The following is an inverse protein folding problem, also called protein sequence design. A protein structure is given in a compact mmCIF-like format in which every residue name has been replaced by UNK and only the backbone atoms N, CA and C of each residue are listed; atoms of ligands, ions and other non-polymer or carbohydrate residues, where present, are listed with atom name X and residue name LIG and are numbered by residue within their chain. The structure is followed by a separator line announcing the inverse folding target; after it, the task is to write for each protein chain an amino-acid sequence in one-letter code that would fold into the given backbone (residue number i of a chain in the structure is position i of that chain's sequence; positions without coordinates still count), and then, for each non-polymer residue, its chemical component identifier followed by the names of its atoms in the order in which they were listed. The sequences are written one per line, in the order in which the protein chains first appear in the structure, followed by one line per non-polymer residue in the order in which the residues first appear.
data_IF_831167257394
#
_entry.id   IF_831167257394
#
_cell.length_a   1.000
_cell.length_b   1.000
_cell.length_c   1.000
_cell.angle_alpha   90.00
_cell.angle_beta   90.00
_cell.angle_gamma   90.00
#
_symmetry.space_group_name_H-M   'P 1'
#
loop_
_entity.id
_entity.type
_entity.pdbx_description
1 polymer ?
#
# COMPACT_ATOMS: atom_id res chain seq x y z
N UNK A 1 -8.74 -20.41 -42.52
CA UNK A 1 -7.54 -20.57 -41.23
C UNK A 1 -7.17 -20.05 -40.28
N UNK A 2 -7.57 -19.61 -38.74
CA UNK A 2 -7.27 -19.27 -37.99
C UNK A 2 -7.27 -20.13 -36.25
N UNK A 3 -6.51 -20.37 -35.92
CA UNK A 3 -5.64 -20.77 -34.99
C UNK A 3 -4.61 -20.15 -34.36
N UNK A 4 -4.75 -18.51 -33.52
CA UNK A 4 -3.44 -18.43 -32.88
C UNK A 4 -4.91 -17.83 -31.75
N UNK A 5 -5.07 -18.43 -30.50
CA UNK A 5 -5.37 -17.97 -29.83
C UNK A 5 -5.82 -19.03 -28.51
N UNK A 6 -4.54 -19.75 -27.93
CA UNK A 6 -5.06 -20.69 -26.97
C UNK A 6 -4.02 -20.02 -25.44
N UNK A 7 -3.56 -19.21 -25.65
CA UNK A 7 -2.49 -18.48 -24.83
C UNK A 7 -3.26 -17.48 -23.60
N UNK A 8 -4.60 -16.45 -24.34
CA UNK A 8 -5.07 -15.44 -23.39
C UNK A 8 -6.12 -16.15 -22.38
N UNK A 9 -6.15 -17.28 -22.59
CA UNK A 9 -7.03 -17.88 -21.52
C UNK A 9 -6.58 -19.11 -20.02
N UNK A 10 -5.10 -19.13 -20.30
CA UNK A 10 -4.38 -19.62 -19.10
C UNK A 10 -3.79 -18.75 -18.25
N UNK A 11 -4.71 -17.14 -18.11
CA UNK A 11 -4.01 -16.00 -16.84
C UNK A 11 -5.42 -15.87 -16.04
N UNK A 12 -6.11 -16.80 -15.78
CA UNK A 12 -7.05 -16.61 -14.38
C UNK A 12 -6.39 -15.79 -13.42
N UNK A 13 -5.68 -14.89 -13.33
CA UNK A 13 -4.29 -13.86 -13.41
C UNK A 13 -3.74 -14.88 -12.24
N UNK A 14 -2.55 -14.68 -11.97
CA UNK A 14 -2.02 -15.01 -10.85
C UNK A 14 -1.44 -14.70 -9.31
N UNK A 15 -2.23 -13.27 -9.86
CA UNK A 15 -3.00 -12.84 -8.32
C UNK A 15 -4.22 -13.10 -7.95
N UNK A 16 -5.32 -13.63 -8.65
CA UNK A 16 -6.52 -13.44 -8.12
C UNK A 16 -6.69 -14.23 -6.97
N UNK A 17 -5.52 -15.26 -6.39
CA UNK A 17 -5.71 -15.73 -4.90
C UNK A 17 -5.33 -14.77 -3.66
N UNK A 18 -4.99 -13.51 -4.12
CA UNK A 18 -4.50 -12.53 -3.41
C UNK A 18 -5.23 -11.63 -2.97
N UNK A 19 -6.29 -11.40 -4.21
CA UNK A 19 -7.52 -10.50 -4.46
C UNK A 19 -8.45 -11.47 -3.19
N UNK A 20 -8.84 -12.61 -3.78
CA UNK A 20 -9.66 -13.37 -2.72
C UNK A 20 -8.99 -13.48 -1.37
N UNK A 21 -8.10 -13.62 -0.78
CA UNK A 21 -6.70 -13.85 0.65
C UNK A 21 -7.77 -12.25 0.96
N UNK A 22 -7.13 -11.36 0.15
CA UNK A 22 -7.78 -9.95 1.05
C UNK A 22 -9.09 -9.61 1.36
N UNK A 23 -10.08 -10.19 0.46
CA UNK A 23 -11.53 -9.90 0.46
C UNK A 23 -11.73 -11.04 1.87
N UNK A 24 -11.52 -12.15 1.97
CA UNK A 24 -11.67 -13.12 2.87
C UNK A 24 -11.28 -12.24 4.49
N UNK A 25 -9.64 -12.04 4.51
CA UNK A 25 -9.68 -10.97 5.34
C UNK A 25 -10.72 -10.10 5.93
N UNK A 26 -11.36 -8.90 5.06
CA UNK A 26 -12.14 -8.08 5.63
C UNK A 26 -13.54 -7.84 5.21
N UNK A 27 -13.71 -9.22 4.69
CA UNK A 27 -15.43 -9.67 4.75
C UNK A 27 -15.82 -10.19 6.21
N UNK A 28 -14.82 -10.57 7.30
CA UNK A 28 -15.01 -11.05 8.29
C UNK A 28 -15.14 -9.73 9.00
N UNK A 29 -14.86 -8.41 8.70
CA UNK A 29 -15.00 -7.61 9.71
C UNK A 29 -16.50 -6.64 9.60
N UNK A 30 -16.55 -6.09 10.56
CA UNK A 30 -18.34 -5.70 10.62
C UNK A 30 -18.93 -4.75 9.27
N UNK A 31 -17.53 -3.56 9.15
CA UNK A 31 -18.02 -2.85 8.57
C UNK A 31 -17.51 -3.12 6.86
N UNK A 32 -16.69 -4.41 6.49
CA UNK A 32 -16.09 -4.64 5.36
C UNK A 32 -15.41 -3.62 4.36
N UNK A 33 -14.84 -2.55 5.41
CA UNK A 33 -13.89 -1.85 4.63
C UNK A 33 -12.52 -1.69 4.58
N UNK A 34 -11.60 -1.78 3.78
CA UNK A 34 -9.84 -1.71 3.58
C UNK A 34 -10.38 -0.07 3.37
N UNK A 35 -9.01 0.18 4.31
CA UNK A 35 -7.90 0.79 3.62
C UNK A 35 -7.14 1.00 2.50
N UNK A 36 -7.01 1.55 1.38
CA UNK A 36 -6.50 1.16 0.64
C UNK A 36 -5.13 2.01 0.91
N UNK A 37 -3.64 1.82 1.36
CA UNK A 37 -2.38 2.69 1.62
C UNK A 37 -1.78 2.49 0.01
N UNK A 38 -1.76 3.92 -0.45
CA UNK A 38 -0.59 4.35 -1.55
C UNK A 38 0.33 5.08 -1.11
N UNK A 39 1.36 5.11 -1.90
CA UNK A 39 2.86 6.16 -1.95
C UNK A 39 2.59 6.49 -3.51
N UNK A 40 3.02 7.86 -3.85
CA UNK A 40 2.85 8.28 -4.98
C UNK A 40 4.04 8.97 -5.25
N UNK A 41 4.75 8.92 -4.84
CA UNK A 41 6.15 9.58 -4.91
C UNK A 41 7.17 9.32 -6.03
N UNK A 42 6.43 8.72 -6.64
CA UNK A 42 7.22 8.16 -8.05
C UNK A 42 6.16 8.49 -9.42
N UNK A 43 5.24 7.83 -9.09
CA UNK A 43 4.31 7.80 -9.90
C UNK A 43 2.53 7.39 -9.41
N UNK A 44 1.56 8.01 -9.23
CA UNK A 44 0.92 7.81 -8.59
C UNK A 44 -0.44 6.97 -9.16
N UNK A 45 -0.48 5.67 -9.32
CA UNK A 45 -0.84 4.97 -9.75
C UNK A 45 -2.62 4.86 -10.49
N UNK A 46 -3.21 6.06 -9.39
CA UNK A 46 -4.60 6.01 -9.80
C UNK A 46 -4.97 7.37 -10.07
N UNK A 47 -3.95 8.17 -10.67
CA UNK A 47 -4.46 9.48 -11.35
C UNK A 47 -4.86 9.56 -12.20
N UNK A 48 -6.63 10.61 -11.78
CA UNK A 48 -7.95 10.48 -12.83
C UNK A 48 -8.50 9.40 -12.50
N UNK A 49 -9.01 8.05 -11.34
CA UNK A 49 -9.58 7.73 -11.05
C UNK A 49 -10.63 8.36 -10.14
N UNK A 50 -11.97 8.77 -10.91
CA UNK A 50 -12.91 9.32 -9.84
C UNK A 50 -12.80 8.76 -8.85
N UNK A 51 -13.50 7.31 -8.38
CA UNK A 51 -13.52 7.29 -7.32
C UNK A 51 -12.57 7.33 -6.21
N UNK A 52 -11.24 7.04 -6.80
CA UNK A 52 -9.83 7.10 -5.79
C UNK A 52 -9.90 8.71 -5.18
N UNK A 53 -9.95 9.53 -6.48
CA UNK A 53 -10.07 11.09 -6.49
C UNK A 53 -10.97 11.23 -4.85
N UNK A 54 -12.43 11.22 -5.44
CA UNK A 54 -12.93 11.32 -4.27
C UNK A 54 -12.70 11.45 -3.07
N UNK A 55 -12.28 10.33 -2.76
CA UNK A 55 -12.14 9.98 -1.50
C UNK A 55 -10.64 9.70 -1.15
N UNK A 56 -9.70 10.11 -1.54
CA UNK A 56 -8.51 10.24 -1.49
C UNK A 56 -8.04 11.27 -0.13
N UNK A 57 -7.34 10.81 0.95
CA UNK A 57 -7.08 11.15 2.38
C UNK A 57 -5.85 11.23 2.28
N UNK A 58 -5.16 12.90 1.85
CA UNK A 58 -3.62 12.72 1.59
C UNK A 58 -3.11 12.57 2.87
N UNK A 59 -1.62 12.03 3.57
CA UNK A 59 -1.20 12.09 5.00
C UNK A 59 -0.98 13.35 5.04
N UNK A 60 -1.23 14.12 5.94
CA UNK A 60 -0.89 15.71 5.85
C UNK A 60 0.44 15.96 6.60
N UNK A 61 1.54 14.96 6.48
CA UNK A 61 2.69 15.51 6.51
C UNK A 61 3.25 16.94 6.56
N UNK A 62 3.51 17.25 7.91
CA UNK A 62 3.88 18.84 8.16
C UNK A 62 5.67 18.82 8.19
N UNK A 63 6.25 18.92 7.15
CA UNK A 63 7.89 19.46 6.74
C UNK A 63 8.00 20.23 6.06
N UNK A 64 9.19 21.19 6.37
CA UNK A 64 9.25 22.39 5.65
C UNK A 64 10.12 21.84 4.34
N UNK A 65 10.69 20.95 3.78
CA UNK A 65 11.25 20.32 2.85
C UNK A 65 10.19 18.84 2.30
N UNK A 66 9.22 18.88 2.94
CA UNK A 66 8.18 18.02 2.26
C UNK A 66 7.18 18.57 1.46
N UNK A 67 7.11 17.83 0.12
CA UNK A 67 5.98 18.27 -0.71
C UNK A 67 4.76 17.46 -0.51
N UNK A 68 3.54 17.87 -0.33
CA UNK A 68 2.16 17.02 -0.33
C UNK A 68 1.77 16.47 -1.34
N UNK A 69 2.25 16.80 -2.09
CA UNK A 69 2.11 15.73 -3.85
C UNK A 69 2.63 14.35 -3.74
N UNK A 70 3.61 14.43 -3.28
CA UNK A 70 4.60 13.45 -2.99
C UNK A 70 3.55 12.22 -1.79
N UNK A 71 3.00 12.69 -1.12
CA UNK A 71 2.86 12.32 0.83
C UNK A 71 1.88 10.99 0.49
N UNK A 72 2.23 9.73 1.01
CA UNK A 72 1.15 8.40 0.99
C UNK A 72 -0.38 9.14 1.34
N UNK A 73 -1.35 8.09 0.82
CA UNK A 73 -2.59 8.43 0.93
C UNK A 73 -3.30 7.39 0.86
N UNK A 74 -4.45 7.61 2.06
CA UNK A 74 -5.00 6.26 2.28
C UNK A 74 -6.68 6.86 1.18
N UNK A 75 -7.21 5.51 0.89
CA UNK A 75 -8.90 5.61 0.14
C UNK A 75 -9.56 4.25 0.42
N UNK A 76 -10.67 4.49 1.65
CA UNK A 76 -11.70 3.76 1.94
C UNK A 76 -12.12 2.97 0.90
N UNK A 77 -12.30 1.63 0.86
CA UNK A 77 -12.73 0.81 -0.04
C UNK A 77 -13.80 0.35 0.37
N UNK A 78 -15.14 -0.23 0.37
CA UNK A 78 -16.57 -1.28 0.58
C UNK A 78 -16.44 -2.05 0.08
N UNK A 79 -15.95 -3.44 0.03
CA UNK A 79 -15.44 -4.47 -0.35
C UNK A 79 -16.91 -5.50 -0.82
N UNK A 80 -18.08 -5.00 -0.34
CA UNK A 80 -19.38 -5.25 -0.44
C UNK A 80 -19.75 -4.41 -1.89
N UNK A 81 -18.53 -3.46 -2.74
CA UNK A 81 -19.30 -2.76 -3.62
C UNK A 81 -18.29 -3.31 -4.79
N UNK A 82 -19.04 -3.46 -6.28
CA UNK A 82 -18.17 -3.76 -7.42
C UNK A 82 -17.11 -2.69 -7.53
N UNK A 83 -17.61 -1.70 -7.88
CA UNK A 83 -16.29 -0.77 -7.97
C UNK A 83 -14.99 -0.51 -7.07
N UNK A 84 -15.89 -0.45 -5.78
CA UNK A 84 -14.38 -0.38 -4.62
C UNK A 84 -13.08 -2.43 -4.91
N UNK A 85 -14.08 -3.14 -5.40
CA UNK A 85 -13.87 -4.20 -5.52
C UNK A 85 -12.76 -4.63 -6.58
N UNK A 86 -13.23 -3.96 -7.48
CA UNK A 86 -12.34 -3.55 -9.01
C UNK A 86 -10.99 -2.56 -8.29
N UNK A 87 -11.10 -1.55 -8.05
CA UNK A 87 -9.74 -0.62 -7.12
C UNK A 87 -9.35 -1.70 -6.23
N UNK A 88 -9.48 -2.40 -5.71
CA UNK A 88 -8.91 -3.31 -4.59
C UNK A 88 -8.11 -4.30 -5.56
N UNK A 89 -8.99 -4.85 -6.71
CA UNK A 89 -7.69 -5.81 -7.40
C UNK A 89 -7.21 -5.50 -8.59
N UNK A 90 -7.13 -4.49 -8.89
CA UNK A 90 -6.12 -3.18 -9.52
C UNK A 90 -4.91 -2.83 -8.66
N UNK A 91 -5.17 -2.68 -7.09
CA UNK A 91 -3.93 -2.53 -6.41
C UNK A 91 -3.46 -3.77 -6.22
N UNK A 92 -4.10 -4.95 -5.91
CA UNK A 92 -3.25 -6.18 -5.63
C UNK A 92 -2.08 -6.22 -7.63
N UNK A 93 -3.06 -6.48 -8.70
CA UNK A 93 -1.94 -6.18 -9.66
C UNK A 93 -1.11 -5.46 -9.36
N UNK A 94 -1.15 -3.84 -9.54
CA UNK A 94 -0.25 -2.90 -9.25
C UNK A 94 0.98 -3.64 -8.28
N UNK A 95 1.05 -3.95 -7.09
CA UNK A 95 1.62 -4.56 -6.19
C UNK A 95 2.16 -5.46 -6.20
N UNK A 96 1.77 -6.34 -7.09
CA UNK A 96 2.12 -7.91 -8.03
C UNK A 96 3.52 -7.20 -9.10
N UNK A 97 2.82 -6.22 -9.73
CA UNK A 97 3.69 -6.04 -10.95
C UNK A 97 5.09 -4.80 -10.26
N UNK A 98 4.81 -4.50 -9.09
CA UNK A 98 6.47 -3.53 -8.75
C UNK A 98 7.33 -4.48 -8.48
N UNK A 99 7.15 -6.02 -8.35
CA UNK A 99 7.95 -6.87 -8.28
C UNK A 99 8.26 -7.50 -9.30
N UNK A 100 8.06 -7.32 -10.71
CA UNK A 100 8.66 -7.50 -11.98
C UNK A 100 10.23 -7.40 -11.91
N UNK A 101 10.60 -7.97 -12.39
CA UNK A 101 12.26 -7.89 -12.78
C UNK A 101 12.75 -6.33 -13.91
N UNK A 102 11.35 -6.40 -14.28
CA UNK A 102 11.41 -4.67 -15.42
C UNK A 102 11.27 -4.15 -14.15
N UNK A 103 10.32 -3.79 -13.60
CA UNK A 103 9.88 -2.43 -12.10
C UNK A 103 11.29 -2.60 -11.60
N UNK A 104 11.84 -3.97 -11.15
CA UNK A 104 12.93 -3.89 -10.21
C UNK A 104 14.22 -3.21 -11.22
N UNK A 105 14.60 -3.57 -12.24
CA UNK A 105 15.94 -2.56 -12.93
C UNK A 105 15.45 -1.27 -12.93
N UNK A 106 14.31 -0.82 -13.42
CA UNK A 106 13.87 0.60 -13.86
C UNK A 106 13.75 1.00 -12.05
N UNK A 107 14.11 0.96 -11.00
CA UNK A 107 13.62 1.34 -9.77
C UNK A 107 12.44 1.80 -9.61
N UNK A 108 11.49 1.44 -9.97
CA UNK A 108 10.10 2.09 -10.45
C UNK A 108 9.68 2.00 -8.55
N UNK A 109 9.46 1.48 -7.80
CA UNK A 109 9.61 1.55 -6.65
C UNK A 109 8.43 0.65 -6.21
N UNK A 110 7.26 1.10 -5.09
CA UNK A 110 6.12 0.01 -4.46
C UNK A 110 5.24 1.31 -4.76
N UNK A 111 4.39 1.43 -5.44
CA UNK A 111 2.90 2.64 -5.31
C UNK A 111 2.16 1.99 -4.25
N UNK A 112 1.76 0.59 -4.18
CA UNK A 112 0.89 -0.15 -2.75
C UNK A 112 1.82 -0.22 -1.84
N UNK A 113 1.31 0.39 -1.19
CA UNK A 113 1.87 0.42 0.27
C UNK A 113 1.41 -1.21 1.37
N UNK A 114 0.19 -1.44 1.03
CA UNK A 114 -0.30 -2.36 1.86
C UNK A 114 -2.25 -1.92 1.86
N UNK A 115 -2.73 -3.18 2.43
CA UNK A 115 -4.37 -2.85 2.79
C UNK A 115 -4.67 -2.70 4.43
N UNK A 116 -5.42 -1.79 4.97
CA UNK A 116 -4.91 -1.43 6.25
C UNK A 116 -6.47 -1.83 6.54
N UNK A 117 -6.70 -2.77 8.21
CA UNK A 117 -7.55 -2.56 8.90
C UNK A 117 -7.66 -2.03 9.88
N UNK A 118 -8.62 -1.14 10.10
CA UNK A 118 -8.65 0.53 11.05
C UNK A 118 -10.67 0.17 11.40
N UNK A 119 -10.46 0.45 12.49
CA UNK A 119 -12.16 0.60 12.61
C UNK A 119 -12.39 2.66 13.02
N UNK A 120 -11.64 3.17 12.41
CA UNK A 120 -11.12 4.66 12.15
C UNK A 120 -11.42 4.77 10.97
N UNK A 121 -11.66 6.59 10.27
CA UNK A 121 -12.07 6.70 9.46
C UNK A 121 -10.08 7.38 8.81
N UNK A 122 -10.26 7.21 7.56
CA UNK A 122 -8.82 7.63 6.39
C UNK A 122 -8.28 8.57 6.87
N UNK A 123 -9.11 9.75 7.59
CA UNK A 123 -8.54 11.03 7.94
C UNK A 123 -7.37 11.03 9.64
N UNK A 124 -8.66 10.13 10.71
CA UNK A 124 -7.54 9.71 12.09
C UNK A 124 -6.39 9.07 11.64
N UNK A 125 -6.51 7.66 11.11
CA UNK A 125 -5.23 6.93 10.93
C UNK A 125 -4.28 7.89 9.95
N UNK A 126 -4.46 8.73 9.15
CA UNK A 126 -3.41 9.56 8.49
C UNK A 126 -2.84 10.71 8.87
N UNK A 127 -3.66 11.13 10.27
CA UNK A 127 -3.23 12.28 10.79
C UNK A 127 -2.56 11.21 11.51
N UNK A 128 -3.14 10.65 12.67
CA UNK A 128 -1.74 9.79 13.36
C UNK A 128 -0.61 9.65 13.05
N UNK A 129 -0.70 8.97 11.58
CA UNK A 129 0.81 8.64 11.02
C UNK A 129 1.28 10.37 10.82
N UNK A 130 0.96 11.11 9.83
CA UNK A 130 1.77 12.18 9.76
C UNK A 130 2.59 12.84 11.25
N UNK A 131 1.74 12.63 12.46
CA UNK A 131 2.32 12.66 13.51
C UNK A 131 3.94 11.70 13.91
N UNK A 132 3.46 10.55 13.14
CA UNK A 132 4.23 9.66 13.98
C UNK A 132 5.47 9.07 12.80
N UNK A 133 5.34 9.66 11.48
CA UNK A 133 6.29 10.08 11.19
C UNK A 133 7.50 10.69 11.01
N UNK A 134 8.06 11.25 11.98
CA UNK A 134 8.60 12.49 12.59
C UNK A 134 9.75 11.53 13.45
N UNK A 135 10.36 10.89 13.15
CA UNK A 135 11.13 10.21 13.86
C UNK A 135 12.69 9.51 13.11
N UNK A 136 13.39 10.93 13.41
CA UNK A 136 14.68 10.87 13.64
C UNK A 136 15.53 12.50 13.48
N UNK A 137 15.81 12.62 14.29
CA UNK A 137 16.82 13.96 14.82
C UNK A 137 17.94 13.50 15.39
N UNK A 138 19.21 13.54 14.22
CA UNK A 138 20.03 13.17 14.53
C UNK A 138 21.17 14.24 13.80
N UNK A 139 22.05 14.66 14.82
CA UNK A 139 23.36 15.41 13.95
C UNK A 139 22.08 16.93 13.65
N UNK A 140 21.11 17.29 14.39
CA UNK A 140 20.39 18.38 13.60
C UNK A 140 19.64 18.52 12.45
N UNK A 141 19.80 17.28 11.58
CA UNK A 141 18.51 17.08 10.70
C UNK A 141 17.27 15.75 11.43
N UNK A 142 16.30 17.04 11.17
CA UNK A 142 15.23 16.17 10.75
C UNK A 142 14.89 15.30 10.14
N UNK A 143 14.86 13.63 9.61
CA UNK A 143 14.57 12.79 8.53
C UNK A 143 13.36 12.41 8.86
N UNK A 144 12.67 11.97 8.08
CA UNK A 144 11.34 11.45 7.45
C UNK A 144 11.24 10.25 7.78
N UNK A 145 10.72 9.42 8.48
CA UNK A 145 10.77 7.91 8.53
C UNK A 145 9.86 7.49 7.53
N UNK A 146 10.36 7.07 6.31
CA UNK A 146 9.17 6.52 5.47
C UNK A 146 8.73 5.52 5.70
N UNK A 147 8.08 5.09 6.59
CA UNK A 147 7.20 3.94 7.13
C UNK A 147 6.24 3.24 6.46
N UNK A 148 5.55 4.09 5.24
CA UNK A 148 4.58 3.82 4.50
C UNK A 148 5.68 2.96 3.47
N UNK A 149 6.87 3.47 3.05
CA UNK A 149 7.72 2.61 1.58
C UNK A 149 7.69 1.36 2.36
N UNK A 150 7.53 0.38 1.34
CA UNK A 150 7.40 -1.12 1.89
C UNK A 150 8.81 -1.35 1.91
N UNK A 151 10.17 -1.20 1.39
CA UNK A 151 11.27 -1.55 1.41
C UNK A 151 11.57 -0.96 2.90
N UNK A 152 11.45 0.25 3.52
CA UNK A 152 11.85 0.69 4.94
C UNK A 152 10.76 -0.10 5.70
N UNK A 153 10.02 -0.34 5.73
CA UNK A 153 8.78 -1.34 6.58
C UNK A 153 9.59 -2.69 6.74
N UNK A 154 9.77 -3.54 5.44
CA UNK A 154 10.07 -4.56 5.36
C UNK A 154 11.64 -5.04 6.19
N UNK A 155 12.70 -3.81 5.83
CA UNK A 155 13.82 -3.80 7.08
C UNK A 155 13.39 -3.73 8.23
N UNK A 156 12.60 -2.29 8.61
CA UNK A 156 12.53 -1.78 9.99
C UNK A 156 11.45 -2.94 10.43
N UNK A 157 10.78 -3.55 10.45
CA UNK A 157 9.58 -4.50 11.25
C UNK A 157 10.34 -5.55 12.22
N UNK A 158 11.38 -5.99 11.72
CA UNK A 158 11.50 -7.17 12.37
C UNK A 158 12.38 -6.98 13.77
N UNK A 159 12.72 -5.71 13.76
CA UNK A 159 13.86 -5.16 14.35
C UNK A 159 12.88 -4.42 15.68
N UNK A 160 11.46 -4.25 15.24
CA UNK A 160 10.74 -3.14 16.36
C UNK A 160 10.41 -4.43 17.63
N UNK A 161 10.33 -3.82 18.73
CA UNK A 161 10.10 -3.98 19.87
C UNK A 161 8.01 -3.83 19.99
N UNK A 162 7.60 -4.89 20.14
CA UNK A 162 5.90 -5.13 20.54
C UNK A 162 5.25 -3.66 20.09
N UNK A 163 6.21 -3.15 21.32
CA UNK A 163 5.59 -1.51 21.99
C UNK A 163 5.73 -0.43 20.72
N UNK A 164 6.78 -0.55 20.14
CA UNK A 164 6.90 0.04 19.00
C UNK A 164 6.28 -0.04 17.35
N UNK A 165 6.01 -1.71 17.26
CA UNK A 165 5.09 -1.53 16.53
C UNK A 165 3.65 -1.07 16.50
N UNK A 166 3.67 -1.26 17.51
CA UNK A 166 1.55 -0.69 18.20
C UNK A 166 1.74 0.89 17.49
N UNK A 167 2.80 1.21 18.50
CA UNK A 167 3.47 3.05 18.08
C UNK A 167 3.02 3.58 16.59
N UNK A 168 3.71 2.46 15.37
CA UNK A 168 3.96 2.73 14.28
C UNK A 168 2.71 2.44 13.53
N UNK A 169 1.78 1.39 14.14
CA UNK A 169 0.39 0.55 13.70
C UNK A 169 -0.85 2.10 13.92
N UNK A 170 -0.54 2.97 15.35
CA UNK A 170 -1.58 3.49 15.63
C UNK A 170 -2.96 2.86 15.76
N UNK A 171 -3.31 3.83 15.10
CA UNK A 171 -5.23 2.70 15.29
C UNK A 171 -5.39 1.78 14.58
N UNK A 172 -4.15 1.37 13.35
CA UNK A 172 -4.98 0.59 12.36
C UNK A 172 -4.47 -1.12 12.95
N UNK A 173 -5.17 -1.88 12.95
CA UNK A 173 -5.06 -3.30 13.69
C UNK A 173 -4.27 -3.71 13.13
N UNK A 174 -4.34 -4.22 11.56
CA UNK A 174 -2.95 -5.00 11.03
C UNK A 174 -3.13 -4.38 9.60
N UNK A 175 -2.19 -4.54 8.87
CA UNK A 175 -1.59 -3.64 7.92
C UNK A 175 -1.30 -5.07 7.31
N UNK A 176 -2.20 -5.39 5.90
CA UNK A 176 -1.52 -6.84 5.06
C UNK A 176 -0.52 -6.19 3.84
N UNK A 177 0.08 -6.70 3.38
CA UNK A 177 1.17 -6.45 2.37
C UNK A 177 1.25 -7.84 1.70
N UNK A 178 1.74 -7.16 0.39
CA UNK A 178 2.39 -8.97 -0.34
C UNK A 178 3.82 -8.48 -0.41
N UNK A 179 4.70 -9.53 0.40
CA UNK A 179 5.95 -9.56 0.89
C UNK A 179 6.39 -10.54 -0.14
N UNK A 180 7.17 -10.27 -1.73
CA UNK A 180 7.84 -11.29 -1.73
C UNK A 180 10.04 -11.09 -1.44
N UNK A 181 9.70 -12.35 -1.57
CA UNK A 181 11.12 -12.82 -0.52
C UNK A 181 12.15 -12.94 -1.95
N UNK A 182 12.21 -12.28 -2.44
CA UNK A 182 13.78 -12.75 -3.73
C UNK A 182 15.22 -13.26 -2.78
N UNK A 183 14.80 -14.32 -3.00
CA UNK A 183 16.27 -15.19 -2.81
C UNK A 183 16.95 -14.87 -3.96
N UNK A 184 17.74 -13.68 -3.80
CA UNK A 184 18.87 -13.23 -4.45
C UNK A 184 20.02 -13.94 -4.28
N UNK A 185 19.99 -15.56 -5.25
CA UNK A 185 21.01 -15.92 -5.79
C UNK A 185 21.97 -14.98 -6.19
N UNK A 186 22.87 -14.58 -5.80
CA UNK A 186 24.26 -14.29 -6.69
C UNK A 186 25.14 -15.03 -7.01
N UNK A 187 24.83 -15.79 -7.83
CA UNK A 187 26.60 -16.40 -8.64
C UNK A 187 27.57 -15.61 -8.82
#
# INVERSE_FOLDING_TARGET
MSRDQPEQFLMASSWDKHVLALHSIFAGRPDRHCLLWVNPAQSDPFEGDLLVEERKFRVPIKHPRFDLRYAPYLVRLDLSRSKDSDVLARSVELACHAWSLDSLRNMNGQPICGWVAANGSSSELGHYWARTCHLHYRQGLAKLLRFHDPAVREWLWPSLELRQRQLMLGPAEKISVLVFIFILYFN
#
